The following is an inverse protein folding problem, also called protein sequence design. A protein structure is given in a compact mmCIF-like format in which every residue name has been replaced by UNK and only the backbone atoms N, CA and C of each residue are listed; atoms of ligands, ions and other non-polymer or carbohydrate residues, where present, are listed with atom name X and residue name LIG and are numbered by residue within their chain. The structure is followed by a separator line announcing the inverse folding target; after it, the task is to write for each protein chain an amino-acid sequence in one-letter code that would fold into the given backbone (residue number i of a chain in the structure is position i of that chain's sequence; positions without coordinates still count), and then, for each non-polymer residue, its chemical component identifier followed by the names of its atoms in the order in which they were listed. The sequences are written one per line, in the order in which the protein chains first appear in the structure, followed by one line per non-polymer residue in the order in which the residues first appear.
data_IF_053923984450
#
_entry.id   IF_053923984450
#
_cell.length_a   1.000
_cell.length_b   1.000
_cell.length_c   1.000
_cell.angle_alpha   90.00
_cell.angle_beta   90.00
_cell.angle_gamma   90.00
#
_symmetry.space_group_name_H-M   'P 1'
#
loop_
_entity.id
_entity.type
_entity.pdbx_description
1 polymer ?
#
# COMPACT_ATOMS: atom_id res chain seq x y z
N UNK A 1 -16.09 17.33 3.10
CA UNK A 1 -15.37 16.48 2.81
C UNK A 1 -16.50 15.52 2.94
N UNK A 2 -16.50 14.12 1.70
CA UNK A 2 -17.15 13.00 1.60
C UNK A 2 -17.13 12.19 2.46
N UNK A 3 -17.68 11.74 3.64
CA UNK A 3 -17.34 10.97 4.83
C UNK A 3 -17.09 9.40 3.68
N UNK A 4 -16.11 8.31 4.31
CA UNK A 4 -16.26 7.24 3.99
C UNK A 4 -17.33 6.29 4.89
N UNK A 5 -18.09 5.99 4.00
CA UNK A 5 -19.37 4.92 5.21
C UNK A 5 -19.10 3.27 4.33
N UNK A 6 -19.37 2.86 5.68
CA UNK A 6 -19.32 1.37 5.41
C UNK A 6 -21.13 0.80 5.44
N UNK A 7 -21.45 0.52 3.89
CA UNK A 7 -22.99 -0.51 4.04
C UNK A 7 -22.44 -1.50 4.04
N UNK A 8 -23.10 -2.32 5.74
CA UNK A 8 -23.20 -3.60 5.73
C UNK A 8 -24.78 -4.15 5.51
N UNK A 9 -25.60 -3.84 4.66
CA UNK A 9 -26.80 -4.06 4.67
C UNK A 9 -26.91 -5.26 3.62
N UNK A 10 -26.03 -5.67 3.25
CA UNK A 10 -25.94 -7.34 2.23
C UNK A 10 -25.50 -8.21 2.76
N UNK A 11 -24.99 -7.77 4.45
CA UNK A 11 -24.64 -8.86 5.28
C UNK A 11 -25.93 -9.53 6.35
N UNK A 12 -26.81 -8.49 6.33
CA UNK A 12 -27.94 -9.24 7.02
C UNK A 12 -28.56 -10.64 6.72
N UNK A 13 -28.51 -11.34 5.54
CA UNK A 13 -29.17 -12.52 5.00
C UNK A 13 -27.97 -13.74 6.09
N UNK A 14 -26.67 -13.38 6.09
CA UNK A 14 -25.52 -13.61 6.80
C UNK A 14 -24.80 -13.91 8.07
N UNK A 15 -25.24 -12.94 8.86
CA UNK A 15 -25.37 -12.39 9.88
C UNK A 15 -25.75 -12.06 10.78
N UNK A 16 -26.40 -12.78 11.86
CA UNK A 16 -27.38 -12.79 12.99
C UNK A 16 -27.64 -11.35 13.64
N UNK A 17 -28.20 -10.46 13.80
CA UNK A 17 -28.36 -9.34 15.13
C UNK A 17 -27.38 -9.10 16.23
N UNK A 18 -27.81 -10.31 16.32
CA UNK A 18 -26.87 -10.82 18.25
C UNK A 18 -25.30 -11.20 17.67
N UNK A 19 -24.97 -11.40 16.39
CA UNK A 19 -23.17 -11.86 16.86
C UNK A 19 -22.59 -10.37 16.13
N UNK A 20 -23.12 -9.75 16.01
CA UNK A 20 -22.49 -8.05 15.62
C UNK A 20 -22.09 -7.76 17.02
N UNK A 21 -23.29 -7.54 17.86
CA UNK A 21 -23.37 -7.20 19.10
C UNK A 21 -21.95 -7.68 20.11
N UNK A 22 -21.96 -9.59 20.09
CA UNK A 22 -21.00 -10.10 20.49
C UNK A 22 -19.95 -10.06 19.92
N UNK A 23 -19.51 -9.62 19.12
CA UNK A 23 -18.56 -8.92 18.60
C UNK A 23 -17.79 -7.83 18.69
N UNK A 24 -19.00 -6.74 18.87
CA UNK A 24 -18.24 -5.77 19.34
C UNK A 24 -17.34 -5.60 20.96
N UNK A 25 -17.88 -6.20 21.72
CA UNK A 25 -16.77 -6.20 22.60
C UNK A 25 -15.46 -6.89 22.03
N UNK A 26 -15.20 -7.83 21.65
CA UNK A 26 -13.91 -8.23 21.26
C UNK A 26 -12.93 -7.81 20.77
N UNK A 27 -13.57 -6.59 19.63
CA UNK A 27 -13.33 -5.47 18.48
C UNK A 27 -12.73 -4.65 19.27
N UNK A 28 -13.82 -3.98 20.36
CA UNK A 28 -13.69 -2.92 21.25
C UNK A 28 -12.66 -3.22 22.12
N UNK A 29 -12.19 -4.19 22.81
CA UNK A 29 -11.41 -4.87 23.39
C UNK A 29 -9.65 -4.56 22.92
N UNK A 30 -9.78 -5.70 21.65
CA UNK A 30 -8.56 -5.32 20.48
C UNK A 30 -8.15 -4.14 19.85
N UNK A 31 -9.18 -3.02 19.67
CA UNK A 31 -8.67 -1.65 19.34
C UNK A 31 -7.81 -0.97 20.48
N UNK A 32 -8.34 -1.21 21.89
CA UNK A 32 -8.16 -0.67 23.14
C UNK A 32 -6.11 -0.93 23.03
N UNK A 33 -6.24 -2.43 22.94
CA UNK A 33 -5.14 -2.98 23.13
C UNK A 33 -4.43 -2.81 21.87
N UNK A 34 -4.40 -2.14 20.90
CA UNK A 34 -3.79 -1.88 19.62
C UNK A 34 -3.45 -0.23 19.79
N UNK A 35 -4.19 0.29 20.09
CA UNK A 35 -4.27 2.22 20.46
C UNK A 35 -3.17 2.42 21.77
N UNK A 36 -3.00 1.25 22.80
CA UNK A 36 -2.56 1.69 24.11
C UNK A 36 -1.24 0.94 23.98
N UNK A 37 -1.15 0.00 22.81
CA UNK A 37 0.64 -0.64 22.98
C UNK A 37 0.47 -1.46 24.39
N UNK A 38 -0.67 -2.83 24.48
CA UNK A 38 -0.24 -3.55 25.64
C UNK A 38 -0.36 -5.00 25.00
N UNK A 39 -0.97 -5.29 23.45
CA UNK A 39 -0.64 -6.44 22.74
C UNK A 39 0.58 -6.83 22.09
N UNK A 40 1.06 -8.05 21.89
CA UNK A 40 2.22 -8.40 20.99
C UNK A 40 2.08 -7.48 19.99
N UNK A 41 3.46 -7.43 19.56
CA UNK A 41 3.77 -6.11 18.37
C UNK A 41 3.85 -4.62 18.86
N UNK A 42 3.33 -4.40 20.04
CA UNK A 42 3.54 -3.25 20.22
C UNK A 42 4.59 -2.12 19.55
N UNK A 43 5.59 -2.72 19.31
CA UNK A 43 6.99 -1.71 18.76
C UNK A 43 6.68 -1.44 17.57
N UNK A 44 5.58 -2.50 16.73
CA UNK A 44 5.39 -2.10 15.19
C UNK A 44 4.24 -1.31 14.99
N UNK A 45 4.04 -0.53 15.49
CA UNK A 45 2.43 0.64 15.63
C UNK A 45 2.54 1.97 14.81
N UNK A 46 3.81 2.43 14.60
CA UNK A 46 4.19 3.57 14.34
C UNK A 46 3.14 4.08 13.22
N UNK A 47 2.81 3.12 12.00
CA UNK A 47 1.16 3.58 10.99
C UNK A 47 0.27 4.08 11.38
N UNK A 48 0.24 3.88 12.92
CA UNK A 48 -1.48 4.33 13.53
C UNK A 48 -1.52 6.13 13.09
N UNK A 49 -0.06 6.71 13.37
CA UNK A 49 -0.24 8.52 13.32
C UNK A 49 0.36 9.04 12.44
N UNK A 50 0.96 7.71 11.64
CA UNK A 50 1.82 8.37 10.14
C UNK A 50 0.95 9.63 9.62
N UNK A 51 -0.09 9.12 9.25
CA UNK A 51 -0.81 10.12 8.23
C UNK A 51 -0.96 11.63 8.68
N UNK A 52 -0.71 11.96 10.34
CA UNK A 52 -0.59 13.16 10.80
C UNK A 52 0.47 13.06 11.45
N UNK A 53 1.17 12.29 12.07
CA UNK A 53 2.14 12.77 13.02
C UNK A 53 3.53 12.19 12.45
N UNK A 54 3.76 12.23 11.18
CA UNK A 54 5.56 11.83 10.21
C UNK A 54 6.42 12.91 10.55
N UNK A 55 7.57 12.61 10.21
CA UNK A 55 8.31 13.59 10.19
C UNK A 55 8.74 14.16 8.72
N UNK A 56 8.64 16.00 9.08
CA UNK A 56 8.50 16.52 7.76
C UNK A 56 10.08 17.09 6.89
N UNK A 57 10.59 17.18 8.00
CA UNK A 57 12.10 16.92 7.95
C UNK A 57 12.72 15.93 6.75
N UNK A 58 12.21 14.29 7.27
CA UNK A 58 12.37 13.10 6.53
C UNK A 58 11.30 13.24 4.97
N UNK A 59 10.01 13.79 4.85
CA UNK A 59 9.14 13.83 3.71
C UNK A 59 9.72 14.99 3.34
N UNK A 60 10.53 15.98 3.47
CA UNK A 60 10.72 16.70 2.84
C UNK A 60 12.16 16.17 2.34
N UNK A 61 12.92 15.14 2.59
CA UNK A 61 14.16 14.82 2.19
C UNK A 61 13.68 13.90 0.89
N UNK A 62 12.74 13.18 1.24
CA UNK A 62 11.98 12.64 0.02
C UNK A 62 11.68 12.70 -0.84
N UNK A 63 10.85 14.55 -0.82
CA UNK A 63 10.77 15.28 -2.04
C UNK A 63 11.51 15.55 -2.82
N UNK A 64 12.40 16.09 -2.17
CA UNK A 64 13.96 16.39 -2.91
C UNK A 64 14.45 15.33 -3.44
N UNK A 65 14.71 14.25 -3.07
CA UNK A 65 15.28 12.95 -3.75
C UNK A 65 14.41 12.92 -5.22
N UNK A 66 13.34 12.53 -5.07
CA UNK A 66 11.80 12.20 -5.89
C UNK A 66 12.55 13.43 -7.39
N UNK A 67 12.65 14.61 -6.66
CA UNK A 67 12.35 15.69 -7.86
C UNK A 67 13.80 15.56 -8.47
N UNK A 68 15.29 14.88 -7.78
CA UNK A 68 16.14 14.49 -8.73
C UNK A 68 16.46 13.51 -9.22
N UNK A 69 15.41 12.43 -8.91
CA UNK A 69 15.06 11.57 -9.51
C UNK A 69 14.58 11.87 -11.23
N UNK A 70 13.46 12.58 -11.07
CA UNK A 70 12.69 12.29 -12.07
C UNK A 70 12.83 13.65 -12.98
N UNK A 71 14.21 14.40 -12.40
CA UNK A 71 15.02 14.96 -13.41
C UNK A 71 16.22 14.43 -14.20
N UNK A 72 17.10 13.43 -13.41
CA UNK A 72 18.09 12.87 -13.82
C UNK A 72 17.73 11.32 -14.89
N UNK A 73 16.49 10.88 -14.20
CA UNK A 73 16.31 9.69 -14.69
C UNK A 73 15.53 9.48 -16.08
N UNK A 74 15.29 8.23 -16.85
CA UNK A 74 14.21 8.34 -17.73
C UNK A 74 13.63 7.36 -17.33
N UNK A 75 13.35 6.58 -16.66
CA UNK A 75 12.67 5.15 -16.05
C UNK A 75 13.31 5.02 -14.58
N UNK A 76 12.24 4.84 -14.02
CA UNK A 76 12.16 4.17 -12.54
C UNK A 76 12.36 2.77 -12.40
N UNK A 77 13.20 1.78 -11.59
CA UNK A 77 13.01 0.57 -11.70
C UNK A 77 12.79 0.04 -10.55
N UNK A 78 11.77 -0.29 -9.55
CA UNK A 78 11.13 -0.34 -8.33
C UNK A 78 11.32 -2.43 -8.22
N UNK A 79 11.96 -2.40 -7.22
CA UNK A 79 12.81 -3.88 -7.25
C UNK A 79 12.44 -4.44 -5.67
N UNK A 80 10.86 -5.17 -5.78
CA UNK A 80 10.88 -5.32 -3.94
C UNK A 80 10.01 -6.93 -4.05
N UNK A 81 9.81 -7.29 -3.01
CA UNK A 81 8.61 -8.49 -3.02
C UNK A 81 7.79 -8.06 -1.51
N UNK A 82 6.52 -8.84 -1.94
CA UNK A 82 5.37 -8.81 -0.75
C UNK A 82 5.34 -7.00 -0.63
N UNK A 83 5.05 -6.63 0.44
CA UNK A 83 4.94 -5.29 0.99
C UNK A 83 5.49 -3.76 0.18
N UNK A 84 6.77 -4.28 -0.21
CA UNK A 84 7.84 -3.33 -0.21
C UNK A 84 7.65 -2.92 -2.14
N UNK A 85 6.87 -4.39 -2.71
CA UNK A 85 6.49 -4.21 -3.88
C UNK A 85 5.02 -3.51 -4.12
N UNK A 86 4.00 -4.06 -3.48
CA UNK A 86 2.70 -4.24 -3.63
C UNK A 86 1.66 -2.51 -3.69
N UNK A 87 3.02 -2.39 -2.22
CA UNK A 87 2.25 -0.50 -2.13
C UNK A 87 2.65 0.29 -2.75
N UNK A 88 4.20 0.37 -3.49
CA UNK A 88 4.15 1.29 -4.90
C UNK A 88 3.62 1.09 -5.68
N UNK A 89 3.64 -0.53 -6.10
CA UNK A 89 2.65 -0.40 -7.33
C UNK A 89 1.27 -0.07 -7.47
N UNK A 90 0.55 -0.72 -6.18
CA UNK A 90 -0.95 0.26 -5.92
C UNK A 90 -1.01 1.91 -5.85
N UNK A 91 -0.04 2.21 -5.40
CA UNK A 91 -0.01 3.85 -5.62
C UNK A 91 0.24 4.07 -7.28
N UNK A 92 1.28 3.49 -7.86
CA UNK A 92 1.03 4.17 -9.28
C UNK A 92 0.08 3.47 -9.94
N UNK A 93 -0.60 2.27 -9.78
CA UNK A 93 -1.93 1.71 -10.66
C UNK A 93 -2.81 2.58 -10.19
N UNK A 94 -3.13 3.16 -9.02
CA UNK A 94 -3.99 4.06 -8.67
C UNK A 94 -3.94 5.41 -8.91
N UNK A 95 -3.11 6.10 -9.56
CA UNK A 95 -2.83 7.69 -10.24
C UNK A 95 -2.55 7.96 -11.49
N UNK A 96 -2.74 6.65 -11.91
CA UNK A 96 -2.25 6.72 -13.83
C UNK A 96 -3.52 5.58 -14.20
N UNK A 97 -3.78 5.73 -15.23
CA UNK A 97 -4.46 4.56 -16.31
C UNK A 97 -3.63 3.88 -16.67
N UNK A 98 -4.23 2.17 -17.14
CA UNK A 98 -3.75 0.92 -17.72
C UNK A 98 -2.62 1.11 -18.22
N UNK A 99 -3.03 1.72 -19.53
CA UNK A 99 -1.76 2.18 -20.69
C UNK A 99 -0.81 3.22 -20.21
N UNK A 100 -0.29 3.95 -19.12
CA UNK A 100 -0.02 4.82 -19.05
C UNK A 100 1.76 4.73 -19.25
N UNK A 101 1.99 2.98 -18.80
CA UNK A 101 3.47 2.36 -19.39
C UNK A 101 3.69 2.36 -20.89
N UNK A 102 2.90 2.26 -21.50
CA UNK A 102 2.80 1.94 -22.92
C UNK A 102 3.21 3.20 -23.83
N UNK A 103 2.76 4.90 -22.80
CA UNK A 103 2.92 5.91 -24.02
C UNK A 103 3.99 6.26 -24.18
N UNK A 104 4.20 7.27 -25.42
CA UNK A 104 5.16 7.55 -25.56
C UNK A 104 5.29 9.18 -24.09
N UNK A 105 7.03 9.31 -24.33
CA UNK A 105 7.01 10.35 -23.10
C UNK A 105 6.50 11.68 -23.33
N UNK A 106 6.56 12.10 -24.56
CA UNK A 106 5.52 13.59 -25.29
C UNK A 106 3.90 12.88 -25.02
N UNK A 107 3.79 11.96 -24.50
CA UNK A 107 2.23 11.68 -24.54
C UNK A 107 1.85 10.91 -23.04
N UNK A 108 2.41 11.33 -22.16
CA UNK A 108 2.58 10.84 -21.14
C UNK A 108 2.32 12.58 -20.25
N UNK A 109 0.94 12.33 -19.90
CA UNK A 109 0.59 14.05 -19.01
C UNK A 109 0.39 13.08 -17.54
N UNK A 110 1.50 14.35 -17.15
CA UNK A 110 1.14 14.01 -15.46
C UNK A 110 0.31 14.25 -14.67
N UNK A 111 -0.54 13.12 -14.06
CA UNK A 111 -2.32 13.44 -13.24
C UNK A 111 -1.46 14.49 -12.19
N UNK A 112 -2.64 15.20 -12.49
CA UNK A 112 -2.88 16.51 -11.70
C UNK A 112 -2.20 16.01 -9.97
N UNK A 113 -1.08 16.85 -9.90
CA UNK A 113 -0.14 16.57 -8.55
C UNK A 113 1.27 16.61 -9.02
N UNK A 114 1.86 17.03 -8.00
CA UNK A 114 3.23 16.92 -8.21
C UNK A 114 4.28 16.07 -7.73
N UNK A 115 3.33 14.55 -7.37
CA UNK A 115 4.38 13.78 -7.62
C UNK A 115 4.66 12.87 -8.55
N UNK A 116 3.89 12.75 -9.96
CA UNK A 116 3.83 12.02 -10.72
C UNK A 116 4.49 12.64 -12.05
N UNK A 117 5.45 12.79 -12.51
CA UNK A 117 6.37 13.37 -13.53
C UNK A 117 7.04 12.08 -14.74
N UNK A 118 6.13 12.19 -15.63
CA UNK A 118 6.61 11.38 -17.05
C UNK A 118 7.38 10.37 -17.24
N UNK A 119 7.69 9.70 -15.92
CA UNK A 119 8.11 8.50 -16.01
C UNK A 119 7.67 7.06 -15.82
N UNK A 120 8.33 6.05 -16.93
CA UNK A 120 7.43 4.89 -16.58
C UNK A 120 8.55 3.92 -15.37
N UNK A 121 7.27 3.26 -15.13
CA UNK A 121 7.72 2.31 -13.84
C UNK A 121 8.18 1.25 -14.19
N UNK A 122 9.05 0.25 -13.95
CA UNK A 122 9.36 -1.12 -14.44
C UNK A 122 9.06 -1.37 -12.62
N UNK A 123 7.95 -2.30 -12.93
CA UNK A 123 8.50 -3.49 -11.58
C UNK A 123 9.16 -4.59 -11.73
N UNK A 124 9.87 -4.89 -11.20
CA UNK A 124 10.45 -6.34 -11.09
C UNK A 124 10.38 -6.89 -9.51
N UNK A 125 9.27 -8.04 -9.93
CA UNK A 125 8.59 -9.36 -9.22
C UNK A 125 9.53 -9.87 -8.85
N UNK A 126 10.10 -10.80 -8.43
CA UNK A 126 11.24 -12.10 -7.80
C UNK A 126 10.18 -12.87 -7.95
N UNK A 127 9.99 -13.73 -8.64
CA UNK A 127 8.74 -14.75 -8.49
C UNK A 127 10.39 -15.88 -8.02
N UNK A 128 9.48 -16.29 -7.08
CA UNK A 128 10.28 -17.71 -5.87
C UNK A 128 10.76 -18.40 -7.14
N UNK A 129 12.29 -19.17 -7.54
CA UNK A 129 12.20 -19.75 -8.52
C UNK A 129 11.74 -21.45 -7.92
N UNK A 130 10.96 -21.82 -9.37
CA UNK A 130 10.43 -22.92 -9.08
C UNK A 130 11.10 -23.98 -9.38
N UNK A 131 12.48 -24.01 -9.25
CA UNK A 131 13.71 -24.89 -9.51
C UNK A 131 13.74 -26.03 -8.02
N UNK A 132 13.04 -24.90 -7.08
CA UNK A 132 12.80 -25.67 -5.61
C UNK A 132 11.50 -26.55 -5.26
N UNK A 133 10.66 -26.73 -6.23
CA UNK A 133 10.13 -27.80 -6.03
C UNK A 133 10.84 -28.62 -6.68
N UNK A 134 11.18 -29.61 -6.28
CA UNK A 134 11.68 -31.13 -6.38
C UNK A 134 10.57 -31.58 -5.40
N UNK A 135 10.02 -32.47 -5.86
CA UNK A 135 8.65 -33.16 -5.65
C UNK A 135 9.99 -34.10 -4.28
N UNK A 136 9.61 -34.13 -3.24
CA UNK A 136 9.97 -34.83 -2.33
C UNK A 136 8.95 -36.88 -2.61
N UNK A 137 9.71 -37.10 -3.25
CA UNK A 137 9.63 -38.62 -3.61
C UNK A 137 9.95 -39.34 -1.90
N UNK A 138 8.70 -39.56 -1.37
CA UNK A 138 8.45 -40.26 -0.10
C UNK A 138 9.30 -41.58 -0.43
N UNK A 139 10.12 -42.17 0.19
CA UNK A 139 11.20 -43.42 -0.71
C UNK A 139 10.47 -44.31 0.88
#
# INVERSE_FOLDING_TARGET
METLSFDSSALKKFVHPNELGEMQVMVTAADSELRNGTGAGADFRDWLHLPTDYDKDEFARIKAAAKKIQADSEVLVVIGIGGSYLGARMAVDFLHHSFYQAQTAADRKPPAGPLCRQQPFLFLHRRPDRRDRRPRLLG
#
